data_IF_486982606398
#
_entry.id   IF_486982606398
#
_cell.length_a   1.000
_cell.length_b   1.000
_cell.length_c   1.000
_cell.angle_alpha   90.00
_cell.angle_beta   90.00
_cell.angle_gamma   90.00
#
_symmetry.space_group_name_H-M   'P 1'
#
loop_
_entity.id
_entity.type
_entity.pdbx_description
1 polymer ?
#
# COMPACT_ATOMS: atom_id res chain seq x y z
N UNK A 1 -21.65 10.25 13.00
CA UNK A 1 -21.95 11.38 11.25
C UNK A 1 -22.27 10.25 10.26
N UNK A 2 -22.72 10.90 9.14
CA UNK A 2 -22.96 10.57 8.02
C UNK A 2 -21.94 9.45 6.77
N UNK A 3 -20.46 10.73 7.74
CA UNK A 3 -19.72 9.82 6.74
C UNK A 3 -18.31 8.63 7.47
N UNK A 4 -18.65 8.87 8.58
CA UNK A 4 -17.80 7.66 9.04
C UNK A 4 -18.14 7.54 10.80
N UNK A 5 -17.73 6.49 11.12
CA UNK A 5 -18.27 5.78 12.81
C UNK A 5 -17.12 5.91 13.38
N UNK A 6 -16.85 6.13 14.50
CA UNK A 6 -15.30 6.03 15.16
C UNK A 6 -15.98 5.76 16.82
N UNK A 7 -14.86 4.81 17.14
CA UNK A 7 -14.76 4.22 18.50
C UNK A 7 -13.39 4.33 19.07
N UNK A 8 -13.32 5.05 20.01
CA UNK A 8 -11.81 5.37 20.74
C UNK A 8 -12.27 4.62 22.05
N UNK A 9 -11.12 3.86 22.13
CA UNK A 9 -10.22 2.97 23.07
C UNK A 9 -9.19 3.51 23.63
N UNK A 10 -8.49 3.19 24.63
CA UNK A 10 -7.67 3.37 25.32
C UNK A 10 -7.16 2.07 26.57
N UNK A 11 -6.47 1.75 27.06
CA UNK A 11 -5.54 0.71 27.35
C UNK A 11 -3.68 1.13 27.86
N UNK A 12 -3.82 0.81 29.24
CA UNK A 12 -2.82 0.64 29.51
C UNK A 12 -2.23 -1.07 29.20
N UNK A 13 -0.78 -1.12 28.78
CA UNK A 13 0.04 -2.04 28.38
C UNK A 13 1.70 -2.17 29.19
N UNK A 14 1.44 -2.99 30.14
CA UNK A 14 2.80 -2.50 30.77
C UNK A 14 3.28 -0.88 31.31
N UNK A 15 4.20 -0.28 30.90
CA UNK A 15 4.84 1.48 31.44
C UNK A 15 3.85 1.84 30.39
N UNK A 16 3.44 1.24 29.24
CA UNK A 16 2.62 2.23 27.98
C UNK A 16 1.30 2.50 28.04
N UNK A 17 1.18 3.32 27.40
CA UNK A 17 -0.65 4.16 26.90
C UNK A 17 -0.87 4.23 25.20
N UNK A 18 -1.62 2.53 25.32
CA UNK A 18 -2.22 2.88 23.63
C UNK A 18 -3.69 3.78 23.74
N UNK A 19 -3.88 4.39 22.45
CA UNK A 19 -4.84 4.61 22.55
C UNK A 19 -5.40 4.75 20.83
N UNK A 20 -6.61 3.92 20.69
CA UNK A 20 -6.83 3.87 18.99
C UNK A 20 -7.79 4.17 19.04
N UNK A 21 -7.86 5.00 17.95
CA UNK A 21 -9.52 5.13 17.04
C UNK A 21 -9.57 3.82 15.92
N UNK A 22 -10.83 2.81 16.35
CA UNK A 22 -11.23 2.99 15.10
C UNK A 22 -12.75 3.33 14.38
N UNK A 23 -12.34 3.64 13.30
CA UNK A 23 -12.68 4.30 12.15
C UNK A 23 -12.90 3.58 11.44
N UNK A 24 -14.53 3.31 10.77
CA UNK A 24 -15.07 2.29 9.87
C UNK A 24 -16.13 3.86 9.01
N UNK A 25 -15.59 4.44 7.75
CA UNK A 25 -16.38 4.65 6.63
C UNK A 25 -17.56 3.88 5.97
N UNK A 26 -18.22 5.27 5.56
CA UNK A 26 -19.77 4.87 4.86
C UNK A 26 -19.53 3.87 3.93
N UNK A 27 -18.82 3.87 2.94
CA UNK A 27 -18.73 3.78 1.65
C UNK A 27 -17.28 2.63 1.27
N UNK A 28 -16.92 2.06 2.89
CA UNK A 28 -15.57 1.18 2.72
C UNK A 28 -15.89 -0.15 4.12
N UNK A 29 -15.69 -1.41 3.75
CA UNK A 29 -15.57 -2.27 4.08
C UNK A 29 -14.13 -2.59 5.43
N UNK A 30 -12.50 -1.33 4.99
CA UNK A 30 -11.73 -1.34 5.44
C UNK A 30 -12.17 -0.49 6.62
N UNK A 31 -11.38 -1.37 7.80
CA UNK A 31 -11.74 -1.37 9.65
C UNK A 31 -10.10 -0.56 9.31
N UNK A 32 -10.13 1.33 9.92
CA UNK A 32 -9.20 1.54 10.15
C UNK A 32 -8.84 1.54 11.73
N UNK A 33 -7.40 1.28 12.53
CA UNK A 33 -6.94 1.39 13.62
C UNK A 33 -5.75 2.95 13.55
N UNK A 34 -6.39 3.89 13.87
CA UNK A 34 -5.44 4.93 14.37
C UNK A 34 -5.05 4.94 15.50
N UNK A 35 -3.73 4.47 15.28
CA UNK A 35 -3.17 4.38 16.83
C UNK A 35 -2.12 5.09 17.38
N UNK A 36 -2.32 5.63 18.55
CA UNK A 36 -0.94 6.65 19.18
C UNK A 36 -0.57 5.47 20.53
N UNK A 37 0.25 5.42 20.65
CA UNK A 37 1.35 4.78 21.69
C UNK A 37 2.12 5.84 22.51
N UNK A 38 1.75 5.99 23.83
CA UNK A 38 2.99 6.60 24.56
C UNK A 38 3.74 5.58 25.30
N UNK A 39 4.67 5.24 24.19
CA UNK A 39 5.50 4.06 24.75
C UNK A 39 6.56 4.70 25.75
N UNK A 40 6.43 3.98 26.90
CA UNK A 40 7.16 4.16 27.98
C UNK A 40 8.39 3.41 28.23
N UNK A 41 9.04 3.12 29.43
CA UNK A 41 10.18 2.70 29.61
C UNK A 41 10.02 0.86 29.74
N UNK A 42 9.38 0.38 28.55
CA UNK A 42 9.65 -1.06 27.98
C UNK A 42 10.69 -2.03 27.64
N UNK A 43 11.08 -3.05 27.92
CA UNK A 43 12.29 -3.98 28.38
C UNK A 43 11.89 -5.26 27.93
N UNK A 44 12.60 -5.60 26.61
CA UNK A 44 12.54 -6.68 25.94
C UNK A 44 10.78 -7.28 25.76
N UNK A 45 10.16 -6.04 25.35
CA UNK A 45 8.75 -6.78 24.82
C UNK A 45 8.46 -6.19 23.05
N UNK A 46 7.57 -6.76 22.56
CA UNK A 46 7.30 -6.86 21.11
C UNK A 46 6.00 -6.52 20.99
N UNK A 47 4.97 -5.52 20.90
CA UNK A 47 3.89 -4.93 20.43
C UNK A 47 3.32 -5.82 19.13
N UNK A 48 2.53 -6.46 19.10
CA UNK A 48 1.66 -7.00 18.17
C UNK A 48 -0.10 -6.65 18.24
N UNK A 49 -0.53 -6.14 16.80
CA UNK A 49 -1.81 -6.69 16.44
C UNK A 49 -1.82 -7.97 15.81
N UNK A 50 -2.50 -8.98 16.51
CA UNK A 50 -3.36 -10.32 15.90
C UNK A 50 -4.43 -10.00 15.69
N UNK A 51 -4.60 -11.21 14.21
CA UNK A 51 -6.39 -10.79 13.88
C UNK A 51 -6.50 -12.49 13.41
N UNK A 52 -7.56 -12.94 14.05
CA UNK A 52 -7.76 -14.65 13.98
C UNK A 52 -8.90 -14.10 12.53
N UNK A 53 -8.58 -14.73 11.61
CA UNK A 53 -9.72 -14.76 10.69
C UNK A 53 -10.28 -15.90 10.26
N UNK A 54 -11.34 -16.47 9.78
CA UNK A 54 -12.14 -17.15 9.05
C UNK A 54 -11.92 -17.79 7.86
N UNK A 55 -10.60 -17.90 7.36
CA UNK A 55 -9.82 -18.23 6.10
C UNK A 55 -9.03 -18.90 6.03
N UNK A 56 -9.03 -19.55 5.27
CA UNK A 56 -8.11 -21.00 5.50
C UNK A 56 -7.22 -21.48 3.85
N UNK A 57 -6.37 -20.99 4.06
CA UNK A 57 -5.06 -20.81 3.12
C UNK A 57 -3.55 -21.37 3.37
N UNK A 58 -2.83 -22.02 2.85
CA UNK A 58 -1.33 -22.19 2.67
C UNK A 58 -0.33 -21.15 2.56
N UNK A 59 -0.88 -20.24 1.85
CA UNK A 59 -0.11 -19.26 1.61
C UNK A 59 -0.75 -18.29 2.13
N UNK A 60 0.06 -16.93 2.75
CA UNK A 60 -0.45 -15.38 2.01
C UNK A 60 0.65 -14.67 1.76
N UNK A 61 0.03 -13.81 0.79
CA UNK A 61 0.48 -13.18 0.00
C UNK A 61 0.79 -11.54 0.77
N UNK A 62 2.17 -10.32 0.50
CA UNK A 62 2.79 -9.63 1.09
C UNK A 62 3.19 -9.07 -0.15
N UNK A 63 2.59 -7.43 -0.31
CA UNK A 63 3.46 -6.66 -0.67
C UNK A 63 4.80 -6.42 -0.72
N UNK A 64 5.18 -6.08 -1.92
CA UNK A 64 6.64 -5.80 -2.27
C UNK A 64 7.26 -4.45 -2.87
N UNK A 65 7.80 -3.98 -2.96
CA UNK A 65 8.27 -3.01 -4.04
C UNK A 65 7.60 -3.27 -5.46
N UNK A 66 6.96 -2.57 -6.70
CA UNK A 66 6.61 -3.20 -7.66
C UNK A 66 5.96 -4.25 -7.43
N UNK A 67 5.49 -5.03 -6.52
CA UNK A 67 4.63 -6.41 -6.82
C UNK A 67 4.20 -6.69 -5.24
N UNK A 68 4.35 -8.15 -5.46
CA UNK A 68 3.81 -9.20 -4.27
C UNK A 68 4.46 -10.19 -4.20
N UNK A 69 4.47 -11.34 -3.15
CA UNK A 69 5.21 -12.38 -2.98
C UNK A 69 4.34 -13.37 -2.22
N UNK A 70 4.24 -14.75 -2.60
CA UNK A 70 3.90 -15.74 -1.44
C UNK A 70 4.54 -15.92 -0.33
N UNK A 71 4.21 -16.58 0.52
CA UNK A 71 4.87 -17.16 1.61
C UNK A 71 3.63 -18.22 2.10
N UNK A 72 4.41 -19.15 3.03
CA UNK A 72 4.02 -20.42 3.04
C UNK A 72 3.35 -19.65 5.22
N UNK A 73 1.65 -19.63 5.34
CA UNK A 73 1.19 -19.98 6.59
C UNK A 73 1.47 -21.12 7.27
N UNK A 74 2.90 -21.55 7.45
CA UNK A 74 3.21 -23.14 7.74
C UNK A 74 4.23 -23.11 8.30
N UNK A 75 4.98 -24.34 9.15
CA UNK A 75 6.30 -24.42 9.71
C UNK A 75 6.72 -25.72 8.96
N UNK A 76 6.87 -26.23 7.80
CA UNK A 76 6.37 -27.32 7.66
C UNK A 76 8.12 -27.84 7.59
N UNK A 77 9.29 -26.69 7.10
CA UNK A 77 10.63 -26.74 7.24
C UNK A 77 10.73 -25.90 7.82
N UNK A 78 12.45 -26.42 8.28
CA UNK A 78 13.22 -25.79 8.94
C UNK A 78 13.21 -23.98 8.47
N UNK A 79 13.38 -24.06 6.82
CA UNK A 79 13.52 -22.96 6.14
C UNK A 79 12.09 -21.65 6.55
N UNK A 80 11.11 -22.47 6.76
CA UNK A 80 9.48 -22.16 7.01
C UNK A 80 10.11 -21.83 8.47
N UNK A 81 10.15 -22.42 9.14
CA UNK A 81 10.34 -21.98 10.66
C UNK A 81 10.85 -20.78 10.64
N UNK A 82 12.31 -20.48 9.94
CA UNK A 82 13.28 -19.76 10.21
C UNK A 82 12.70 -18.63 9.36
N UNK A 83 11.52 -18.17 9.19
CA UNK A 83 10.54 -17.13 8.92
C UNK A 83 9.55 -17.13 9.78
N UNK A 84 9.85 -16.80 10.82
CA UNK A 84 8.91 -16.41 11.97
C UNK A 84 8.26 -14.91 11.83
N UNK A 85 9.25 -14.14 11.02
CA UNK A 85 8.18 -12.74 10.71
C UNK A 85 8.93 -12.30 9.66
N UNK A 86 8.64 -11.70 8.55
CA UNK A 86 8.71 -11.61 7.43
C UNK A 86 8.57 -9.51 7.16
N UNK A 87 8.83 -9.47 6.26
CA UNK A 87 9.12 -7.85 5.75
C UNK A 87 7.53 -7.89 4.60
N UNK A 88 6.94 -6.98 4.97
CA UNK A 88 5.82 -6.45 3.57
C UNK A 88 5.84 -4.99 3.56
N UNK A 89 5.38 -4.33 2.33
CA UNK A 89 4.92 -2.71 2.73
C UNK A 89 3.64 -2.48 3.12
N UNK A 90 2.75 -2.50 2.57
CA UNK A 90 1.73 -1.57 2.79
C UNK A 90 0.34 -2.57 2.83
N UNK A 91 0.74 -3.98 2.41
CA UNK A 91 -0.69 -4.94 2.54
C UNK A 91 0.06 -6.20 3.19
N UNK A 92 -0.60 -7.23 3.64
CA UNK A 92 -0.30 -9.03 3.40
C UNK A 92 -1.80 -8.97 3.38
N UNK A 93 -1.82 -10.23 2.50
CA UNK A 93 -3.17 -10.76 2.42
C UNK A 93 -3.47 -12.32 2.43
N UNK A 94 -4.58 -12.79 2.96
CA UNK A 94 -4.77 -14.09 3.39
C UNK A 94 -6.06 -14.58 2.53
N UNK A 95 -6.13 -15.14 1.47
CA UNK A 95 -7.57 -15.70 0.50
C UNK A 95 -7.73 -16.99 0.41
N UNK A 96 -8.87 -17.70 0.62
CA UNK A 96 -9.33 -18.61 -0.03
C UNK A 96 -10.20 -18.10 -1.00
N UNK A 97 -10.61 -19.39 -1.98
CA UNK A 97 -11.35 -19.59 -3.53
C UNK A 97 -12.43 -17.97 -3.75
N UNK A 98 -13.13 -17.81 -2.89
CA UNK A 98 -14.04 -16.47 -3.05
C UNK A 98 -14.30 -15.24 -2.19
N UNK A 99 -13.20 -15.46 -0.74
CA UNK A 99 -13.47 -14.37 0.20
C UNK A 99 -11.74 -14.34 0.80
N UNK A 100 -11.13 -13.02 1.03
CA UNK A 100 -10.45 -12.80 1.66
C UNK A 100 -10.21 -11.60 2.93
N UNK A 101 -9.20 -12.06 3.55
CA UNK A 101 -9.03 -10.76 4.40
C UNK A 101 -7.19 -10.25 4.26
N UNK A 102 -7.75 -8.62 4.08
CA UNK A 102 -6.05 -8.05 3.97
C UNK A 102 -5.79 -7.36 5.69
N UNK A 103 -4.49 -7.17 5.53
CA UNK A 103 -4.02 -6.35 6.55
C UNK A 103 -3.07 -5.27 5.84
N UNK A 104 -3.41 -4.30 6.16
CA UNK A 104 -3.00 -2.64 5.76
C UNK A 104 -2.10 -2.25 6.93
N UNK A 105 -1.26 -1.39 6.55
CA UNK A 105 -0.33 -0.41 7.13
C UNK A 105 0.15 0.76 6.39
N UNK A 106 0.70 1.83 7.13
CA UNK A 106 1.11 3.23 7.25
C UNK A 106 2.55 3.29 7.03
N UNK A 107 3.51 2.32 8.02
CA UNK A 107 4.59 3.08 8.22
C UNK A 107 5.17 1.36 9.31
N UNK A 108 4.53 -0.05 9.24
CA UNK A 108 5.19 -1.36 10.28
C UNK A 108 5.15 -2.59 8.80
N UNK A 109 6.59 -2.87 8.96
CA UNK A 109 6.70 -3.78 7.95
C UNK A 109 6.96 -5.21 8.17
N UNK A 110 7.10 -5.56 9.45
CA UNK A 110 7.15 -6.50 10.45
C UNK A 110 5.69 -7.51 10.48
N UNK A 111 5.54 -8.48 9.76
CA UNK A 111 4.27 -9.52 9.47
C UNK A 111 4.70 -10.82 10.08
N UNK A 112 3.79 -11.47 10.54
CA UNK A 112 3.58 -13.17 10.36
C UNK A 112 2.02 -13.48 9.78
N UNK A 113 1.85 -14.44 9.37
CA UNK A 113 0.78 -15.30 8.89
C UNK A 113 0.80 -16.57 9.50
N UNK A 114 0.17 -17.25 10.60
CA UNK A 114 0.54 -18.89 10.65
C UNK A 114 -1.05 -19.25 11.06
N UNK A 115 -0.91 -20.06 9.98
CA UNK A 115 -2.61 -20.77 10.21
C UNK A 115 -3.45 -19.70 9.49
N UNK A 116 -4.34 -19.56 10.46
CA UNK A 116 -5.57 -18.31 9.92
C UNK A 116 -5.22 -17.30 10.80
N UNK A 117 -4.03 -17.00 11.28
CA UNK A 117 -3.59 -15.80 12.05
C UNK A 117 -3.19 -15.08 11.46
N UNK A 118 -3.67 -13.21 11.05
CA UNK A 118 -3.05 -12.65 10.87
C UNK A 118 -1.86 -11.62 11.78
N UNK A 119 -0.92 -11.19 11.94
CA UNK A 119 0.14 -10.61 12.84
C UNK A 119 0.51 -9.55 11.96
N UNK A 120 0.59 -8.20 12.69
CA UNK A 120 1.63 -7.01 12.41
C UNK A 120 2.42 -6.08 13.82
N UNK A 121 3.78 -6.26 13.63
CA UNK A 121 4.64 -6.13 14.33
C UNK A 121 4.62 -4.39 14.62
N UNK A 122 4.13 -4.11 15.68
CA UNK A 122 3.86 -2.53 15.77
C UNK A 122 4.95 -1.42 16.31
N UNK A 123 5.31 -2.44 17.77
CA UNK A 123 6.89 -1.79 18.39
C UNK A 123 7.78 -2.50 19.15
N UNK A 124 8.95 -2.16 19.09
CA UNK A 124 9.62 -3.64 20.05
C UNK A 124 10.17 -2.12 21.05
N UNK A 125 10.76 -3.16 22.39
CA UNK A 125 11.73 -2.80 23.30
C UNK A 125 12.94 -3.68 23.38
N UNK A 126 14.31 -3.78 22.60
CA UNK A 126 14.48 -4.60 22.19
C UNK A 126 15.90 -5.36 23.46
N UNK A 127 16.32 -6.18 23.65
CA UNK A 127 17.35 -6.33 24.52
C UNK A 127 18.55 -5.81 23.81
N UNK A 128 18.92 -6.15 22.49
CA UNK A 128 19.95 -5.47 21.90
C UNK A 128 19.57 -5.52 20.47
N UNK A 129 20.71 -4.27 19.22
CA UNK A 129 22.07 -3.43 20.20
C UNK A 129 21.33 -2.59 20.62
N UNK A 130 20.31 -1.68 20.69
CA UNK A 130 19.95 -1.03 21.35
C UNK A 130 18.80 -0.94 22.53
N UNK A 131 19.11 -1.09 23.56
CA UNK A 131 17.40 -1.26 24.41
C UNK A 131 17.00 -0.05 24.66
N UNK A 132 17.41 1.32 24.28
CA UNK A 132 16.58 2.56 24.60
C UNK A 132 16.15 2.60 23.00
N UNK A 133 16.18 1.88 22.01
CA UNK A 133 15.47 2.34 20.56
C UNK A 133 14.17 2.35 20.71
N UNK A 134 13.22 2.71 20.54
CA UNK A 134 11.57 2.93 20.98
C UNK A 134 10.77 3.24 22.06
N UNK A 135 11.50 3.36 23.24
CA UNK A 135 11.24 3.61 25.03
C UNK A 135 11.05 4.96 24.71
N UNK A 136 10.51 5.28 25.68
CA UNK A 136 10.14 6.69 26.37
C UNK A 136 10.11 7.82 25.07
N UNK A 137 9.09 7.33 24.18
CA UNK A 137 8.47 8.20 22.95
C UNK A 137 7.33 7.79 22.79
N UNK A 138 6.60 9.30 21.80
CA UNK A 138 5.32 8.89 21.50
C UNK A 138 4.78 8.25 20.06
N UNK A 139 4.17 7.29 19.91
CA UNK A 139 4.67 6.92 18.32
C UNK A 139 3.07 6.89 17.68
N UNK A 140 2.85 6.98 16.08
CA UNK A 140 1.41 7.68 15.39
C UNK A 140 1.36 6.48 14.35
N UNK A 141 0.84 5.39 14.05
CA UNK A 141 0.65 5.05 13.13
C UNK A 141 -0.63 4.21 12.73
N UNK A 142 -0.91 3.85 11.44
CA UNK A 142 -2.44 3.31 11.41
C UNK A 142 -2.12 1.93 10.60
N UNK A 143 -3.40 0.84 11.07
CA UNK A 143 -2.84 -0.48 10.29
C UNK A 143 -4.55 -0.86 10.08
N UNK A 144 -5.22 -1.56 9.04
CA UNK A 144 -6.36 -1.65 8.92
C UNK A 144 -6.22 -3.32 8.81
N UNK A 145 -7.73 -3.43 8.64
CA UNK A 145 -8.69 -5.01 7.86
C UNK A 145 -9.16 -4.32 7.43
N UNK A 146 -9.09 -5.30 5.78
CA UNK A 146 -10.15 -4.95 4.54
C UNK A 146 -10.52 -6.83 4.45
N UNK A 147 -11.46 -6.75 4.71
CA UNK A 147 -12.57 -7.87 4.08
C UNK A 147 -12.70 -7.71 2.62
N UNK A 148 -12.72 -9.01 1.63
CA UNK A 148 -12.94 -8.73 0.28
C UNK A 148 -13.22 -9.76 -0.34
N UNK A 149 -14.08 -9.59 -1.29
CA UNK A 149 -14.22 -10.92 -2.47
C UNK A 149 -13.08 -11.40 -2.83
N UNK A 150 -12.78 -12.49 -3.51
CA UNK A 150 -11.97 -13.38 -4.00
C UNK A 150 -10.07 -13.31 -3.45
N UNK A 151 -9.45 -12.74 -4.32
CA UNK A 151 -7.85 -12.21 -3.58
C UNK A 151 -7.08 -11.20 -3.98
N UNK A 152 -6.28 -11.10 -3.63
CA UNK A 152 -5.63 -9.40 -3.52
C UNK A 152 -5.69 -8.89 -4.54
N UNK A 153 -6.59 -9.00 -5.57
CA UNK A 153 -6.41 -8.54 -7.02
C UNK A 153 -7.88 -7.21 -6.85
N UNK A 154 -8.96 -8.14 -5.91
CA UNK A 154 -9.78 -7.37 -5.84
C UNK A 154 -10.03 -6.07 -4.72
N UNK A 155 -9.07 -5.06 -5.15
CA UNK A 155 -9.39 -3.74 -4.19
C UNK A 155 -8.28 -3.83 -3.06
N UNK A 156 -7.09 -4.69 -2.84
CA UNK A 156 -6.32 -4.34 -2.21
C UNK A 156 -5.11 -4.04 -1.99
N UNK A 157 -4.43 -3.90 -3.17
CA UNK A 157 -3.43 -3.10 -3.91
C UNK A 157 -3.84 -1.58 -3.82
N UNK A 158 -5.69 -1.45 -4.27
CA UNK A 158 -5.61 0.20 -4.20
C UNK A 158 -5.87 0.69 -3.20
N UNK A 159 -6.21 -0.34 -1.78
CA UNK A 159 -6.78 -0.01 -0.51
C UNK A 159 -5.17 0.64 0.36
N UNK A 160 -4.38 -0.44 -0.11
CA UNK A 160 -2.43 -0.43 0.35
C UNK A 160 -2.12 1.31 -0.03
N UNK A 161 -2.73 1.38 -1.33
CA UNK A 161 -2.58 3.00 -1.72
C UNK A 161 -2.98 4.11 -0.99
N UNK A 162 -4.13 3.81 -1.18
CA UNK A 162 -5.28 4.99 -0.36
C UNK A 162 -5.19 5.22 0.89
N UNK A 163 -4.53 4.29 1.50
CA UNK A 163 -3.94 4.84 3.05
C UNK A 163 -2.50 5.32 3.38
N UNK A 164 -1.68 5.01 2.51
CA UNK A 164 -0.44 5.52 2.26
C UNK A 164 -0.71 6.73 1.66
N UNK A 165 -1.64 7.06 0.61
CA UNK A 165 -1.12 8.27 0.12
C UNK A 165 -2.91 9.23 0.03
N UNK A 166 -2.88 9.29 1.68
CA UNK A 166 -4.15 10.32 1.51
C UNK A 166 -4.25 11.41 0.79
N UNK A 167 -6.07 11.50 0.24
CA UNK A 167 -5.99 12.90 -0.06
C UNK A 167 -5.94 13.73 0.35
N UNK A 168 -5.07 15.30 -0.01
CA UNK A 168 -5.04 16.42 0.77
C UNK A 168 -6.54 17.01 0.15
N UNK A 169 -6.84 17.86 1.19
CA UNK A 169 -7.98 19.15 1.33
C UNK A 169 -7.66 20.39 1.41
N UNK A 170 -8.53 21.23 0.53
CA UNK A 170 -8.48 22.70 1.02
C UNK A 170 -9.29 23.39 0.81
N UNK A 171 -10.13 24.05 2.06
CA UNK A 171 -10.79 25.33 1.75
C UNK A 171 -10.61 26.51 0.66
N UNK A 172 -11.19 26.33 -0.05
CA UNK A 172 -11.11 27.82 -1.30
C UNK A 172 -12.61 28.37 -1.01
N UNK A 173 -12.28 29.83 -1.37
CA UNK A 173 -12.87 30.69 -1.76
C UNK A 173 -14.29 30.05 -2.96
N UNK A 174 -14.99 30.25 -2.89
CA UNK A 174 -16.08 30.21 -3.94
C UNK A 174 -15.54 30.90 -5.40
N UNK A 175 -15.35 30.63 -6.20
CA UNK A 175 -14.99 31.26 -7.69
C UNK A 175 -15.80 31.10 -8.89
N UNK A 176 -16.38 31.70 -9.95
CA UNK A 176 -16.85 31.58 -11.25
C UNK A 176 -15.55 31.07 -11.87
N UNK A 177 -15.72 29.63 -12.51
CA UNK A 177 -14.98 29.08 -13.52
C UNK A 177 -15.56 28.02 -13.91
N UNK A 178 -14.48 28.21 -15.73
CA UNK A 178 -14.77 27.49 -16.68
C UNK A 178 -14.61 25.79 -16.98
N UNK A 179 -13.57 25.63 -15.61
CA UNK A 179 -13.04 23.85 -15.43
C UNK A 179 -13.86 23.27 -14.66
N UNK A 180 -13.73 22.23 -15.54
CA UNK A 180 -14.54 20.96 -15.09
C UNK A 180 -14.39 20.50 -13.26
N UNK A 181 -15.36 20.27 -12.32
CA UNK A 181 -15.29 20.01 -10.71
C UNK A 181 -14.54 18.35 -11.11
N UNK A 182 -13.91 17.83 -11.93
CA UNK A 182 -12.84 16.69 -11.81
C UNK A 182 -11.80 16.82 -12.74
N UNK A 183 -10.68 16.80 -12.77
CA UNK A 183 -9.71 16.45 -13.86
C UNK A 183 -8.87 15.52 -13.67
N UNK A 184 -8.59 14.66 -14.74
CA UNK A 184 -7.02 13.76 -14.02
C UNK A 184 -6.05 14.11 -15.16
N UNK A 185 -4.85 14.48 -15.10
CA UNK A 185 -3.81 14.67 -15.61
C UNK A 185 -2.99 13.44 -16.22
N UNK A 186 -3.57 11.72 -15.39
CA UNK A 186 -3.00 10.86 -15.82
C UNK A 186 -4.11 9.58 -15.01
N UNK A 187 -4.31 8.78 -16.07
CA UNK A 187 -5.36 7.44 -16.20
C UNK A 187 -5.22 6.76 -17.10
N UNK A 188 -5.11 5.49 -16.35
CA UNK A 188 -4.48 4.02 -17.23
C UNK A 188 -5.79 3.48 -16.94
N UNK A 189 -6.13 2.91 -18.20
CA UNK A 189 -7.21 1.74 -17.95
C UNK A 189 -7.05 0.19 -17.48
N UNK A 190 -7.92 -0.34 -16.79
CA UNK A 190 -8.20 -1.53 -15.89
C UNK A 190 -7.78 -0.96 -14.57
N UNK A 191 -7.46 -2.06 -13.31
CA UNK A 191 -7.21 -2.25 -12.24
C UNK A 191 -5.59 -2.68 -12.12
N UNK A 192 -5.47 -3.55 -12.85
CA UNK A 192 -3.46 -4.53 -12.27
C UNK A 192 -2.74 -3.32 -12.97
N UNK A 193 -2.99 -2.18 -13.50
CA UNK A 193 -1.65 -1.16 -13.76
C UNK A 193 -1.80 0.18 -12.68
N UNK A 194 -0.67 0.09 -11.84
CA UNK A 194 -0.31 1.32 -10.93
C UNK A 194 0.50 2.40 -11.38
N UNK A 195 -0.11 3.35 -11.43
CA UNK A 195 0.64 4.61 -11.76
C UNK A 195 1.38 5.24 -10.48
N UNK A 196 2.50 4.82 -10.31
CA UNK A 196 3.27 4.82 -8.94
C UNK A 196 3.95 5.95 -8.66
N UNK A 197 4.36 6.42 -10.24
CA UNK A 197 5.28 7.99 -9.55
C UNK A 197 5.00 8.71 -10.89
N UNK A 198 4.76 10.03 -10.51
CA UNK A 198 5.20 11.47 -11.56
C UNK A 198 6.04 12.20 -10.77
N UNK A 199 6.99 12.96 -11.99
CA UNK A 199 8.38 13.66 -10.92
C UNK A 199 8.90 14.19 -12.46
N UNK A 200 9.38 15.45 -12.02
CA UNK A 200 10.47 16.06 -12.88
C UNK A 200 11.23 15.09 -13.13
N UNK A 201 11.62 14.57 -14.76
CA UNK A 201 13.21 14.19 -15.08
C UNK A 201 14.42 14.99 -14.75
N UNK A 202 15.50 13.98 -14.33
CA UNK A 202 16.58 14.64 -13.86
C UNK A 202 17.14 15.66 -14.55
N UNK A 203 18.04 14.99 -15.84
CA UNK A 203 18.36 15.59 -16.52
C UNK A 203 17.86 17.03 -17.45
N UNK A 204 16.94 16.71 -17.38
CA UNK A 204 16.04 17.83 -18.65
C UNK A 204 14.58 18.36 -18.22
N UNK A 205 14.06 18.89 -18.45
CA UNK A 205 12.81 19.26 -18.64
C UNK A 205 11.07 18.36 -18.94
N UNK A 206 11.29 17.36 -18.99
CA UNK A 206 10.25 16.33 -19.40
C UNK A 206 9.71 15.79 -17.77
N UNK A 207 8.95 15.01 -17.69
CA UNK A 207 7.86 14.70 -17.24
C UNK A 207 7.97 13.24 -17.02
N UNK A 208 8.78 12.14 -16.05
CA UNK A 208 8.67 11.15 -16.01
C UNK A 208 7.35 10.46 -15.12
N UNK A 209 6.60 9.83 -15.73
CA UNK A 209 6.09 8.74 -15.12
C UNK A 209 5.97 7.10 -15.38
N UNK A 210 6.04 6.40 -13.91
CA UNK A 210 6.48 5.57 -13.98
C UNK A 210 5.38 4.32 -13.56
N UNK A 211 4.63 3.58 -13.96
CA UNK A 211 4.16 2.36 -13.91
C UNK A 211 4.32 1.05 -13.53
N UNK A 212 3.62 0.10 -13.12
CA UNK A 212 3.88 -1.05 -13.29
C UNK A 212 2.58 -2.20 -12.90
N UNK A 213 2.42 -3.36 -13.34
CA UNK A 213 1.48 -4.35 -13.16
C UNK A 213 1.72 -5.13 -11.99
N UNK A 214 0.86 -5.27 -11.49
CA UNK A 214 0.46 -5.17 -9.76
C UNK A 214 -0.40 -6.59 -9.55
N UNK A 215 -0.94 -6.99 -10.18
CA UNK A 215 -1.68 -8.60 -10.12
C UNK A 215 -1.10 -10.18 -11.03
N UNK A 216 -0.11 -9.88 -11.44
CA UNK A 216 0.76 -10.67 -11.88
C UNK A 216 0.23 -11.23 -12.77
N UNK A 217 -0.77 -10.40 -14.07
CA UNK A 217 -0.76 -10.57 -15.12
C UNK A 217 -0.29 -10.47 -16.51
N UNK A 218 -0.66 -10.42 -17.71
CA UNK A 218 -0.43 -10.30 -19.22
C UNK A 218 -1.62 -9.18 -19.47
N UNK A 219 -0.77 -8.39 -20.32
CA UNK A 219 -2.67 -7.91 -21.23
C UNK A 219 -1.69 -6.38 -21.79
N UNK A 220 -2.94 -5.90 -22.25
CA UNK A 220 -2.28 -4.31 -23.17
C UNK A 220 -3.07 -3.30 -22.09
N UNK A 221 -2.84 -2.34 -21.58
CA UNK A 221 -3.32 -1.47 -21.12
C UNK A 221 -3.04 -0.02 -21.65
N UNK A 222 -4.20 0.90 -21.68
CA UNK A 222 -3.99 2.45 -22.24
C UNK A 222 -4.18 3.68 -21.05
N UNK A 223 -2.35 4.25 -21.51
CA UNK A 223 -2.52 5.03 -20.63
C UNK A 223 -3.07 6.49 -21.49
N UNK A 224 -3.57 7.31 -21.02
CA UNK A 224 -4.23 9.08 -21.37
C UNK A 224 -3.77 9.79 -20.71
N UNK A 225 -3.51 11.07 -21.09
CA UNK A 225 -3.40 12.11 -20.68
C UNK A 225 -3.81 13.05 -21.05
N UNK A 226 -3.79 14.30 -19.97
CA UNK A 226 -4.45 15.31 -20.81
C UNK A 226 -3.24 16.97 -21.05
N UNK A 227 -2.15 16.00 -20.48
CA UNK A 227 -1.10 17.20 -20.53
C UNK A 227 -0.61 16.94 -22.09
N UNK A 228 0.07 18.54 -22.56
CA UNK A 228 0.13 18.67 -24.20
C UNK A 228 1.21 18.58 -24.30
N UNK A 229 1.43 16.63 -24.42
CA UNK A 229 2.47 16.28 -24.68
C UNK A 229 3.07 15.73 -26.18
N UNK A 230 3.87 16.51 -26.40
CA UNK A 230 4.60 15.89 -28.23
C UNK A 230 5.58 14.72 -28.18
N UNK A 231 6.16 14.12 -27.58
CA UNK A 231 6.71 13.09 -27.36
C UNK A 231 6.40 12.18 -26.19
N UNK A 232 6.83 11.10 -26.22
CA UNK A 232 7.66 9.75 -25.28
C UNK A 232 7.96 8.86 -25.45
N UNK A 233 8.99 8.69 -24.62
CA UNK A 233 9.90 8.12 -24.62
C UNK A 233 9.61 6.82 -23.50
N UNK A 234 10.22 5.37 -23.84
CA UNK A 234 10.07 4.25 -22.84
C UNK A 234 11.86 4.80 -22.44
N UNK A 235 11.96 4.60 -21.37
CA UNK A 235 13.88 4.75 -20.27
C UNK A 235 13.82 3.65 -19.66
N UNK A 236 14.79 3.43 -19.41
CA UNK A 236 15.39 2.45 -18.03
C UNK A 236 14.92 3.56 -16.77
N UNK A 237 14.96 2.63 -15.89
CA UNK A 237 14.86 3.25 -14.43
C UNK A 237 15.85 4.33 -14.08
N UNK A 238 16.98 4.82 -14.41
CA UNK A 238 17.72 5.76 -14.57
C UNK A 238 17.21 7.17 -15.69
N UNK A 239 16.58 6.57 -16.25
CA UNK A 239 15.96 7.64 -17.24
C UNK A 239 16.44 8.11 -18.82
N UNK A 240 17.16 6.61 -18.74
CA UNK A 240 18.08 6.62 -20.19
C UNK A 240 17.15 6.19 -21.28
N UNK A 241 17.10 7.13 -22.36
CA UNK A 241 15.71 6.71 -23.15
C UNK A 241 16.10 5.22 -24.06
N UNK A 242 15.21 4.50 -24.33
CA UNK A 242 15.12 3.51 -24.89
C UNK A 242 14.65 3.35 -26.20
N UNK A 243 13.57 3.53 -26.64
CA UNK A 243 12.48 3.84 -27.85
C UNK A 243 11.60 4.63 -27.32
N UNK A 244 11.24 5.44 -28.77
CA UNK A 244 9.90 6.07 -28.98
C UNK A 244 9.13 5.08 -29.00
N UNK A 245 7.47 5.62 -28.02
CA UNK A 245 6.32 5.05 -28.07
C UNK A 245 5.59 6.17 -28.78
N UNK A 246 4.28 5.60 -29.35
CA UNK A 246 3.54 5.99 -30.15
C UNK A 246 2.22 6.46 -29.18
N UNK A 247 2.30 8.06 -29.37
CA UNK A 247 1.06 8.85 -28.95
C UNK A 247 -0.06 9.60 -30.05
N UNK A 248 -1.48 9.34 -29.82
CA UNK A 248 -2.45 9.52 -30.51
C UNK A 248 -3.67 10.00 -29.25
N UNK A 249 -4.15 11.63 -29.83
CA UNK A 249 -5.21 11.67 -29.22
C UNK A 249 -4.74 11.52 -27.22
N UNK A 250 -3.74 11.94 -26.78
CA UNK A 250 -3.83 11.57 -25.43
C UNK A 250 -3.32 10.11 -25.00
N UNK A 251 -3.28 9.58 -25.84
CA UNK A 251 -3.28 8.07 -25.33
C UNK A 251 -1.87 7.11 -26.17
N UNK A 252 -1.84 6.58 -25.39
CA UNK A 252 -0.55 5.41 -25.44
C UNK A 252 -1.00 4.12 -25.07
N UNK A 253 -0.60 3.20 -26.13
CA UNK A 253 -0.73 1.70 -25.95
C UNK A 253 0.77 1.08 -24.88
N UNK A 254 0.69 0.29 -24.14
CA UNK A 254 1.30 -0.38 -23.45
C UNK A 254 0.63 -1.49 -23.06
N UNK A 255 1.90 -2.70 -23.23
CA UNK A 255 1.66 -4.47 -23.09
C UNK A 255 2.45 -4.56 -22.19
N UNK A 256 2.18 -5.06 -20.99
CA UNK A 256 2.72 -5.50 -19.32
C UNK A 256 2.85 -7.04 -19.03
N UNK A 257 3.64 -7.39 -18.85
CA UNK A 257 4.42 -8.90 -18.23
C UNK A 257 4.06 -8.96 -16.97
N UNK A 258 4.10 -10.06 -16.28
CA UNK A 258 3.95 -9.81 -15.04
C UNK A 258 4.43 -8.88 -13.87
N UNK A 259 4.23 -8.49 -13.39
CA UNK A 259 4.89 -7.02 -12.83
C UNK A 259 6.29 -6.68 -13.00
N UNK A 260 5.62 -6.26 -14.35
CA UNK A 260 6.66 -5.28 -15.26
C UNK A 260 6.50 -4.08 -14.85
N UNK A 261 7.56 -3.34 -14.78
CA UNK A 261 8.10 -1.49 -14.34
C UNK A 261 8.10 -1.09 -15.99
N UNK A 262 7.62 -0.09 -16.19
CA UNK A 262 7.25 0.61 -17.26
C UNK A 262 7.55 2.35 -16.61
N UNK A 263 8.84 3.00 -17.48
CA UNK A 263 8.80 4.32 -16.79
C UNK A 263 9.09 5.10 -18.50
N UNK A 264 8.34 5.73 -18.54
CA UNK A 264 8.12 6.80 -19.84
C UNK A 264 8.80 7.92 -19.14
N UNK A 265 9.04 8.59 -20.25
CA UNK A 265 9.20 10.15 -20.50
C UNK A 265 8.72 11.09 -21.46
N UNK A 266 7.77 12.10 -20.90
CA UNK A 266 7.28 12.87 -21.52
C UNK A 266 7.24 13.80 -21.78
N UNK A 267 7.85 14.89 -23.26
CA UNK A 267 8.29 15.74 -23.31
C UNK A 267 7.05 16.76 -23.63
N UNK A 268 6.88 18.10 -23.12
CA UNK A 268 5.92 18.36 -23.45
C UNK A 268 6.11 19.42 -24.38
#
# INVERSE_FOLDING_TARGET
>A
GPVRGVIRIRRAISHSTVTQDLVLHADSSRLDFVTAVDWGDERDVLLKAAFPVNIRSQRARYDIQFGSVERPTHWNTPRDFAQFEVAAHKWADLSEGDSGVALLNDCKYGYDVRDNVMRISLLRAPKSPDPSADVNKQHRFTYSILPHDGDYRNGVVRAGYELNVPLLGAVVAASRGKQSAEESLLAVTGDNVVIETMKKAEDDGGIIVRLYEAHGCRGQRTLRTSLPVRRVVETDLMEKEERRLTIRNGRIRLNFRPFQIRTLKFVL
#
